data_IF_234096779885
#
_entry.id   IF_234096779885
#
_cell.length_a   1.000
_cell.length_b   1.000
_cell.length_c   1.000
_cell.angle_alpha   90.00
_cell.angle_beta   90.00
_cell.angle_gamma   90.00
#
_symmetry.space_group_name_H-M   'P 1'
#
loop_
_entity.id
_entity.type
_entity.pdbx_description
1 polymer ?
#
# COMPACT_ATOMS: atom_id res chain seq x y z
N UNK A 1 -23.92 -0.69 -9.38
CA UNK A 1 -22.38 -1.08 -10.29
C UNK A 1 -21.17 0.40 -10.19
N UNK A 2 -20.04 0.37 -10.51
CA UNK A 2 -19.41 1.66 -10.24
C UNK A 2 -19.07 1.97 -11.93
N UNK A 3 -19.86 2.77 -12.61
CA UNK A 3 -19.50 2.91 -13.86
C UNK A 3 -18.93 4.53 -14.59
N UNK A 4 -18.60 5.24 -12.92
CA UNK A 4 -17.97 6.14 -13.47
C UNK A 4 -16.73 6.34 -13.59
N UNK A 5 -15.91 7.37 -14.17
CA UNK A 5 -14.83 7.34 -14.90
C UNK A 5 -13.80 7.25 -13.85
N UNK A 6 -13.53 7.51 -12.68
CA UNK A 6 -13.11 7.38 -11.18
C UNK A 6 -12.95 5.81 -10.63
N UNK A 7 -13.89 4.69 -11.85
CA UNK A 7 -13.98 3.40 -10.60
C UNK A 7 -13.01 3.10 -9.56
N UNK A 8 -11.95 2.66 -9.72
CA UNK A 8 -10.97 2.24 -8.98
C UNK A 8 -10.47 3.49 -7.47
N UNK A 9 -10.59 4.78 -8.10
CA UNK A 9 -10.16 5.75 -7.48
C UNK A 9 -11.11 5.95 -6.28
N UNK A 10 -12.45 5.89 -6.49
CA UNK A 10 -13.80 5.50 -5.48
C UNK A 10 -14.07 4.63 -4.78
N UNK A 11 -13.23 3.59 -4.74
CA UNK A 11 -12.85 2.35 -3.40
C UNK A 11 -11.53 2.28 -3.21
N UNK A 12 -10.34 3.10 -3.83
CA UNK A 12 -9.27 2.75 -3.21
C UNK A 12 -8.87 2.87 -1.36
N UNK A 13 -10.05 3.53 -1.10
CA UNK A 13 -9.85 4.14 0.32
C UNK A 13 -10.96 3.02 1.03
N UNK A 14 -11.34 2.48 0.22
CA UNK A 14 -12.39 1.51 1.01
C UNK A 14 -12.06 0.86 2.07
N UNK A 15 -11.02 -0.32 1.88
CA UNK A 15 -10.18 -1.51 2.59
C UNK A 15 -10.07 -0.40 4.49
N UNK A 16 -9.60 0.66 4.36
CA UNK A 16 -9.10 1.34 5.22
C UNK A 16 -10.25 1.90 6.16
N UNK A 17 -11.62 2.44 5.30
CA UNK A 17 -12.86 2.77 6.35
C UNK A 17 -13.10 1.01 6.94
N UNK A 18 -12.95 0.40 6.24
CA UNK A 18 -13.88 -1.26 6.77
C UNK A 18 -13.10 -1.77 7.82
N UNK A 19 -11.88 -1.65 7.80
CA UNK A 19 -11.12 -2.01 9.34
C UNK A 19 -11.22 -1.69 10.34
N UNK A 20 -12.30 -0.52 10.95
CA UNK A 20 -12.57 0.35 11.83
C UNK A 20 -14.24 -0.33 11.79
N UNK A 21 -14.94 -1.09 11.44
CA UNK A 21 -15.94 -1.94 11.51
C UNK A 21 -16.43 -3.42 12.14
N UNK A 22 -16.87 -3.26 13.24
CA UNK A 22 -17.11 -4.53 13.73
C UNK A 22 -16.83 -5.51 13.36
N UNK A 23 -17.33 -5.79 11.72
CA UNK A 23 -17.63 -6.94 10.41
C UNK A 23 -15.63 -7.10 9.42
N UNK A 24 -15.15 -5.91 9.96
CA UNK A 24 -14.12 -5.81 9.04
C UNK A 24 -12.49 -5.65 9.93
N UNK A 25 -13.21 -5.79 10.95
CA UNK A 25 -12.01 -5.06 12.19
C UNK A 25 -10.72 -6.68 11.68
N UNK A 26 -11.36 -7.85 11.46
CA UNK A 26 -10.10 -8.34 11.51
C UNK A 26 -9.24 -8.59 10.15
N UNK A 27 -9.60 -7.32 9.28
CA UNK A 27 -8.34 -7.07 7.91
C UNK A 27 -7.69 -6.14 8.10
N UNK A 28 -7.57 -5.56 9.67
CA UNK A 28 -6.24 -4.48 9.88
C UNK A 28 -5.00 -4.81 9.76
N UNK A 29 -5.09 -6.14 9.91
CA UNK A 29 -3.73 -6.79 10.37
C UNK A 29 -3.00 -7.40 8.52
N UNK A 30 -4.30 -7.13 7.50
CA UNK A 30 -3.80 -7.58 6.18
C UNK A 30 -3.14 -5.98 5.62
N UNK A 31 -3.17 -4.49 5.81
CA UNK A 31 -2.38 -3.56 5.71
C UNK A 31 -1.05 -3.46 6.10
N UNK A 32 -0.36 -4.49 6.63
CA UNK A 32 1.33 -4.64 6.89
C UNK A 32 1.87 -5.99 6.96
N UNK A 33 3.00 -5.35 6.70
CA UNK A 33 4.10 -6.58 7.06
C UNK A 33 5.08 -6.23 8.40
N UNK A 34 4.71 -6.95 9.14
CA UNK A 34 5.86 -6.20 10.08
C UNK A 34 6.99 -6.92 10.34
N UNK A 35 8.27 -6.38 9.72
CA UNK A 35 9.02 -6.70 9.37
C UNK A 35 10.58 -6.53 10.88
N UNK A 36 10.65 -7.59 11.05
CA UNK A 36 11.55 -7.90 12.06
C UNK A 36 13.25 -7.93 12.22
N UNK A 37 13.46 -6.48 11.52
CA UNK A 37 15.02 -6.52 11.21
C UNK A 37 15.97 -5.54 11.89
N UNK A 38 16.67 -4.38 11.49
CA UNK A 38 17.45 -3.98 12.13
C UNK A 38 17.66 -2.41 11.83
N UNK A 39 16.97 -1.41 11.50
CA UNK A 39 16.99 -0.49 10.58
C UNK A 39 17.67 0.61 11.78
N UNK A 40 18.61 1.38 11.19
CA UNK A 40 18.79 1.39 9.58
C UNK A 40 20.06 0.50 9.40
N UNK A 41 20.93 -0.41 10.00
CA UNK A 41 21.86 -1.18 9.91
C UNK A 41 21.15 -2.08 9.02
N UNK A 42 20.09 -2.62 9.25
CA UNK A 42 19.76 -4.04 7.79
C UNK A 42 18.31 -3.87 8.09
N UNK A 43 17.95 -3.70 7.04
CA UNK A 43 16.23 -4.07 6.43
C UNK A 43 16.46 -5.27 5.75
N UNK A 44 15.69 -5.83 5.88
CA UNK A 44 14.68 -6.78 5.09
C UNK A 44 13.56 -7.51 5.11
N UNK A 45 12.89 -8.26 4.14
CA UNK A 45 11.70 -8.70 5.08
C UNK A 45 11.80 -10.68 4.68
N UNK A 46 11.17 -11.35 5.08
CA UNK A 46 10.93 -12.78 5.09
C UNK A 46 9.67 -12.88 5.55
N UNK A 47 8.78 -13.57 4.91
CA UNK A 47 7.78 -14.01 4.97
C UNK A 47 6.89 -14.79 5.97
N UNK A 48 8.29 -15.77 6.08
CA UNK A 48 7.71 -16.98 7.53
C UNK A 48 7.33 -16.16 9.38
N UNK A 49 9.03 -15.05 9.22
CA UNK A 49 9.36 -14.72 9.95
C UNK A 49 8.11 -13.18 10.68
N UNK A 50 7.80 -12.42 9.25
CA UNK A 50 7.54 -11.14 10.02
C UNK A 50 5.84 -11.34 9.34
N UNK A 51 5.32 -12.20 8.48
CA UNK A 51 3.97 -12.24 8.69
C UNK A 51 2.89 -13.18 9.65
N UNK A 52 2.39 -12.13 10.25
CA UNK A 52 1.82 -13.69 11.59
C UNK A 52 0.79 -14.21 11.41
N UNK A 53 0.82 -15.13 12.14
CA UNK A 53 -0.47 -16.15 11.67
C UNK A 53 -1.76 -15.82 11.31
N UNK A 54 -2.51 -14.98 11.70
CA UNK A 54 -3.64 -14.30 11.05
C UNK A 54 -3.64 -13.92 9.72
N UNK A 55 -2.45 -13.26 9.41
CA UNK A 55 -2.18 -13.01 7.85
C UNK A 55 -1.54 -11.99 7.68
N UNK A 56 -1.12 -11.09 6.78
CA UNK A 56 0.09 -9.82 6.43
C UNK A 56 -0.61 -9.49 5.27
N UNK A 57 0.19 -8.24 4.65
CA UNK A 57 -0.19 -7.78 3.15
C UNK A 57 -0.16 -8.59 2.26
N UNK A 58 1.18 -9.22 2.24
CA UNK A 58 1.73 -10.57 1.40
C UNK A 58 0.60 -11.15 0.84
N UNK A 59 0.02 -12.19 2.35
CA UNK A 59 -0.84 -13.16 2.10
C UNK A 59 -2.38 -12.99 1.95
N UNK A 60 -2.58 -11.38 1.92
CA UNK A 60 -3.78 -10.80 1.53
C UNK A 60 -4.46 -10.68 0.40
N UNK A 61 -3.04 -9.94 -0.07
CA UNK A 61 -3.18 -9.50 -1.79
C UNK A 61 -3.35 -10.83 -2.64
N UNK A 62 -2.34 -12.35 -2.23
CA UNK A 62 -2.45 -13.04 -2.45
C UNK A 62 -4.02 -13.59 -2.85
N UNK A 63 -4.49 -13.86 -1.89
CA UNK A 63 -5.57 -14.40 -1.02
C UNK A 63 -7.13 -13.50 -2.03
N UNK A 64 -6.97 -12.37 -1.92
CA UNK A 64 -8.21 -11.54 -2.46
C UNK A 64 -7.53 -11.45 -4.19
N UNK A 65 -6.20 -11.51 -4.57
CA UNK A 65 -5.83 -11.48 -6.04
C UNK A 65 -7.03 -13.10 -6.48
N UNK A 66 -6.61 -14.09 -5.94
CA UNK A 66 -7.37 -15.18 -6.26
C UNK A 66 -8.84 -15.19 -6.48
N UNK A 67 -9.12 -14.69 -5.16
CA UNK A 67 -10.99 -14.23 -4.99
C UNK A 67 -11.86 -13.15 -5.81
N UNK A 68 -10.84 -12.47 -6.48
CA UNK A 68 -11.05 -11.79 -6.94
C UNK A 68 -11.88 -11.98 -8.57
N UNK A 69 -10.57 -13.26 -9.26
CA UNK A 69 -11.00 -13.87 -10.32
C UNK A 69 -11.63 -15.11 -10.75
N UNK A 70 -12.25 -15.84 -8.94
CA UNK A 70 -12.70 -16.66 -9.14
C UNK A 70 -14.15 -16.76 -9.97
N UNK A 71 -14.55 -17.38 -10.51
CA UNK A 71 -15.95 -17.32 -11.01
C UNK A 71 -17.12 -17.96 -10.97
N UNK A 72 -16.94 -18.81 -9.89
CA UNK A 72 -17.55 -19.44 -8.50
C UNK A 72 -18.07 -18.84 -7.36
N UNK A 73 -17.18 -17.84 -7.35
CA UNK A 73 -17.66 -16.02 -6.04
C UNK A 73 -18.69 -15.28 -6.84
N UNK A 74 -19.49 -15.38 -5.76
CA UNK A 74 -20.67 -14.32 -6.18
C UNK A 74 -19.78 -12.92 -6.68
N UNK A 75 -21.09 -12.30 -7.48
CA UNK A 75 -20.73 -10.78 -7.83
C UNK A 75 -19.67 -9.80 -6.93
N UNK A 76 -20.71 -9.88 -5.68
CA UNK A 76 -19.74 -8.99 -4.56
C UNK A 76 -19.04 -9.32 -3.64
N UNK A 77 -18.40 -10.77 -3.29
CA UNK A 77 -17.13 -11.60 -3.05
C UNK A 77 -16.16 -10.95 -4.00
N UNK A 78 -16.11 -10.90 -5.07
CA UNK A 78 -15.20 -10.67 -6.21
C UNK A 78 -14.75 -8.90 -6.36
N UNK A 79 -15.80 -8.61 -5.61
CA UNK A 79 -16.11 -7.11 -6.37
C UNK A 79 -15.67 -6.62 -4.46
N UNK A 80 -15.24 -7.08 -3.55
CA UNK A 80 -14.76 -6.92 -2.02
C UNK A 80 -13.28 -7.21 -2.47
N UNK A 81 -13.09 -8.23 -3.28
CA UNK A 81 -11.44 -9.15 -3.38
C UNK A 81 -10.79 -8.06 -4.37
N UNK A 82 -11.47 -7.59 -5.29
CA UNK A 82 -10.60 -6.18 -6.03
C UNK A 82 -10.49 -4.76 -5.17
N UNK A 83 -11.45 -4.48 -4.53
CA UNK A 83 -11.11 -3.62 -3.41
C UNK A 83 -9.86 -3.94 -2.80
N UNK A 84 -9.88 -4.70 -2.21
CA UNK A 84 -8.64 -5.26 -1.19
C UNK A 84 -7.14 -4.88 -2.11
N UNK A 85 -7.17 -5.53 -3.21
CA UNK A 85 -6.27 -5.65 -4.08
C UNK A 85 -5.37 -4.64 -4.81
N UNK A 86 -6.76 -3.21 -4.63
CA UNK A 86 -6.25 -2.15 -5.22
C UNK A 86 -5.46 -1.40 -3.80
N UNK A 87 -6.39 -1.39 -2.63
CA UNK A 87 -5.70 -0.39 -1.47
C UNK A 87 -4.25 -1.46 -1.30
N UNK A 88 -4.07 -2.85 -0.89
CA UNK A 88 -2.80 -3.24 -0.73
C UNK A 88 -2.18 -3.04 -1.51
N UNK A 89 -1.66 -2.98 -2.80
CA UNK A 89 -0.92 -2.58 -3.66
C UNK A 89 -0.55 -0.82 -3.14
N UNK A 90 -1.44 -0.60 -2.94
CA UNK A 90 -1.07 0.96 -2.75
C UNK A 90 -0.17 1.10 -0.93
N UNK A 91 -0.68 0.36 -0.24
CA UNK A 91 -0.11 0.18 1.57
C UNK A 91 1.53 -0.97 1.44
N UNK A 92 1.76 -1.90 0.46
CA UNK A 92 2.92 -2.58 0.51
C UNK A 92 3.63 -1.66 -0.46
N UNK A 93 3.33 -0.43 -0.71
CA UNK A 93 4.67 0.56 -1.38
C UNK A 93 5.26 1.52 -0.21
N UNK A 94 4.19 1.97 0.88
CA UNK A 94 4.59 2.24 1.76
C UNK A 94 5.49 2.32 2.53
N UNK A 95 6.83 2.21 2.64
CA UNK A 95 8.05 1.42 3.40
C UNK A 95 7.68 1.18 4.82
N UNK A 96 7.10 1.91 5.82
CA UNK A 96 6.55 1.70 7.29
C UNK A 96 5.49 1.15 7.65
N UNK A 97 5.07 0.57 6.28
CA UNK A 97 3.95 -0.26 6.16
C UNK A 97 4.61 -2.13 5.90
N UNK A 98 5.84 -1.94 5.79
CA UNK A 98 6.46 -3.16 5.60
C UNK A 98 7.79 -3.14 6.84
N UNK A 99 7.36 -2.44 7.71
CA UNK A 99 8.36 -2.45 8.67
C UNK A 99 7.71 -2.39 10.06
N UNK A 100 8.82 -2.84 11.24
CA UNK A 100 7.86 -3.61 12.89
C UNK A 100 8.37 -2.16 13.52
N UNK A 101 9.62 -1.74 13.59
CA UNK A 101 10.00 -0.42 14.63
C UNK A 101 8.68 0.32 14.87
N UNK A 102 8.64 -0.02 16.22
CA UNK A 102 7.77 1.09 16.73
C UNK A 102 6.00 1.62 16.12
N UNK A 103 5.82 -0.03 15.83
CA UNK A 103 4.52 -0.56 14.87
C UNK A 103 4.54 0.45 13.52
N UNK A 104 5.75 -0.11 13.01
CA UNK A 104 6.07 1.08 11.11
C UNK A 104 5.67 2.39 11.99
N UNK A 105 6.66 2.93 12.97
CA UNK A 105 6.70 4.13 13.10
C UNK A 105 5.47 4.82 13.95
N UNK A 106 4.80 4.17 14.35
CA UNK A 106 3.17 4.77 14.53
C UNK A 106 3.74 5.70 16.19
N UNK A 107 4.51 5.09 17.09
CA UNK A 107 5.16 4.96 18.00
C UNK A 107 6.32 6.39 17.84
N UNK A 108 6.47 6.65 16.63
CA UNK A 108 7.99 7.44 16.61
C UNK A 108 7.30 8.85 16.27
N UNK A 109 6.94 10.12 17.71
CA UNK A 109 6.71 11.44 17.37
C UNK A 109 7.68 12.30 17.19
N UNK A 110 7.17 13.10 15.93
CA UNK A 110 8.10 13.97 14.98
C UNK A 110 6.70 15.42 15.21
N UNK A 111 7.92 16.54 14.78
CA UNK A 111 7.58 17.81 14.46
C UNK A 111 7.38 17.91 12.90
N UNK A 112 6.73 18.06 12.17
CA UNK A 112 6.00 18.38 10.89
C UNK A 112 5.35 19.63 10.66
N UNK A 113 6.28 20.87 10.22
CA UNK A 113 6.23 22.26 10.13
C UNK A 113 5.53 22.73 11.14
N UNK A 114 5.97 22.22 12.30
CA UNK A 114 5.70 22.83 13.53
C UNK A 114 4.54 22.68 14.25
N UNK A 115 3.60 20.99 13.87
CA UNK A 115 2.96 20.48 14.37
C UNK A 115 3.38 18.98 14.94
N UNK A 116 2.67 18.53 15.93
CA UNK A 116 3.12 17.37 16.38
C UNK A 116 2.16 16.34 15.34
N UNK A 117 3.08 14.94 15.01
CA UNK A 117 2.60 13.80 14.08
C UNK A 117 3.22 12.80 14.73
N UNK A 118 3.09 11.53 14.33
CA UNK A 118 3.98 10.85 14.48
C UNK A 118 4.79 10.30 13.02
N UNK A 119 5.45 9.22 12.68
CA UNK A 119 6.36 9.14 11.52
C UNK A 119 5.82 8.61 10.86
N UNK A 120 4.72 7.63 10.78
CA UNK A 120 3.92 6.46 10.06
C UNK A 120 2.92 8.17 9.24
N UNK A 121 1.95 8.83 9.54
CA UNK A 121 1.29 9.72 9.99
C UNK A 121 1.91 10.69 8.63
N UNK A 122 3.22 10.89 8.56
CA UNK A 122 3.93 11.74 7.98
C UNK A 122 4.53 11.16 6.45
N UNK A 123 4.27 10.23 6.78
CA UNK A 123 4.65 9.09 5.29
C UNK A 123 3.13 9.12 4.48
N UNK A 124 2.44 8.72 5.15
CA UNK A 124 1.03 8.15 4.54
C UNK A 124 0.62 9.59 4.02
N UNK A 125 0.12 10.46 5.09
CA UNK A 125 -0.52 11.62 4.04
C UNK A 125 0.35 12.53 4.27
N UNK A 126 1.43 13.03 5.32
CA UNK A 126 1.85 14.78 5.06
C UNK A 126 2.90 15.17 4.22
N UNK A 127 3.45 13.97 3.46
CA UNK A 127 4.64 14.39 2.45
C UNK A 127 3.34 14.52 1.46
N UNK A 128 2.71 13.71 0.92
CA UNK A 128 1.85 13.78 -0.22
C UNK A 128 0.86 14.92 0.08
N UNK A 129 0.23 15.23 0.78
CA UNK A 129 -0.60 16.19 0.75
C UNK A 129 0.04 17.64 0.25
N UNK A 130 1.21 17.79 1.27
CA UNK A 130 2.05 18.92 1.13
C UNK A 130 2.96 19.22 -0.10
N UNK A 131 3.12 17.88 -1.06
CA UNK A 131 3.09 17.69 -2.44
C UNK A 131 2.48 18.15 -3.51
N UNK A 132 0.87 18.44 -3.18
CA UNK A 132 0.20 18.30 -3.83
C UNK A 132 -0.45 19.15 -3.42
N UNK A 133 -0.01 20.45 -2.59
CA UNK A 133 -0.74 21.59 -2.29
C UNK A 133 -1.91 21.87 -1.59
N UNK A 134 -1.76 20.78 -0.95
CA UNK A 134 -3.27 20.76 0.32
C UNK A 134 -3.84 19.53 0.11
N UNK A 135 -4.48 18.72 0.82
CA UNK A 135 -5.61 17.88 0.52
C UNK A 135 -7.01 18.50 1.01
N UNK A 136 -7.46 19.46 1.83
CA UNK A 136 -8.04 20.23 2.14
C UNK A 136 -9.75 20.68 1.37
N UNK A 137 -9.46 20.47 0.48
CA UNK A 137 -10.26 21.78 -0.42
C UNK A 137 -10.72 20.88 -1.65
N UNK A 138 -9.88 19.94 -2.21
CA UNK A 138 -10.22 19.49 -3.29
C UNK A 138 -9.53 18.09 -3.28
N UNK A 139 -9.74 16.92 -2.66
CA UNK A 139 -8.49 16.21 -2.89
C UNK A 139 -8.84 14.98 -3.69
N UNK A 140 -9.84 14.67 -4.39
CA UNK A 140 -9.78 14.21 -5.73
C UNK A 140 -8.94 14.71 -6.98
N UNK A 141 -9.49 15.95 -7.20
CA UNK A 141 -8.97 16.95 -8.21
C UNK A 141 -7.47 16.48 -7.96
N UNK A 142 -6.80 16.89 -6.72
CA UNK A 142 -5.88 17.00 -6.83
C UNK A 142 -4.81 15.35 -6.87
N UNK A 143 -5.40 14.53 -6.26
CA UNK A 143 -4.91 13.00 -6.74
C UNK A 143 -4.82 12.80 -7.92
N UNK A 144 -6.03 13.14 -8.66
CA UNK A 144 -5.91 13.07 -10.04
C UNK A 144 -4.78 13.90 -11.04
N UNK A 145 -4.58 14.66 -11.05
CA UNK A 145 -3.64 15.86 -11.05
C UNK A 145 -2.15 15.30 -11.03
N UNK A 146 -1.88 14.85 -9.96
CA UNK A 146 -0.68 14.12 -9.35
C UNK A 146 -0.51 12.77 -10.21
N UNK A 147 -1.84 12.08 -10.47
CA UNK A 147 -1.43 11.03 -10.91
C UNK A 147 -1.62 10.97 -12.55
N UNK A 148 -2.02 11.65 -13.08
CA UNK A 148 -1.87 12.32 -14.34
C UNK A 148 -0.34 13.02 -14.27
N UNK A 149 0.03 13.37 -13.64
CA UNK A 149 1.81 13.62 -13.94
C UNK A 149 2.55 12.46 -13.70
N UNK A 150 2.60 11.81 -12.63
CA UNK A 150 3.49 10.58 -12.43
C UNK A 150 3.31 9.39 -13.14
N UNK A 151 1.73 9.45 -13.91
CA UNK A 151 1.39 8.48 -15.29
C UNK A 151 2.62 9.23 -16.47
N UNK A 152 2.30 10.06 -16.85
CA UNK A 152 3.59 10.80 -18.00
C UNK A 152 5.07 10.66 -17.83
N UNK A 153 5.25 10.91 -16.65
CA UNK A 153 6.68 10.47 -16.01
C UNK A 153 6.80 8.90 -16.08
N UNK A 154 6.04 8.29 -16.17
CA UNK A 154 6.28 6.71 -16.40
C UNK A 154 6.09 6.15 -17.25
N UNK A 155 5.33 7.57 -18.37
CA UNK A 155 5.41 7.03 -20.12
C UNK A 155 6.94 7.64 -20.86
N UNK A 156 6.96 8.28 -20.70
CA UNK A 156 7.97 9.46 -21.48
C UNK A 156 8.46 10.11 -20.82
N UNK A 157 8.79 10.61 -19.21
CA UNK A 157 9.65 10.71 -18.28
C UNK A 157 10.63 10.19 -17.64
N UNK A 158 11.31 10.98 -16.71
CA UNK A 158 12.18 10.23 -16.38
C UNK A 158 11.97 9.50 -15.41
N UNK A 159 10.81 8.36 -15.51
CA UNK A 159 10.55 6.76 -15.24
C UNK A 159 10.52 5.79 -15.94
N UNK A 160 10.62 6.69 -17.25
CA UNK A 160 10.46 5.86 -18.56
C UNK A 160 11.18 4.37 -18.97
N UNK A 161 13.15 4.63 -18.60
CA UNK A 161 13.47 3.54 -19.08
C UNK A 161 13.59 2.83 -17.50
N UNK A 162 12.88 2.80 -16.21
CA UNK A 162 12.56 2.14 -15.18
C UNK A 162 11.49 1.22 -14.99
N UNK A 163 10.66 1.87 -15.82
CA UNK A 163 9.35 0.87 -15.71
C UNK A 163 9.19 -0.72 -16.19
N UNK A 164 10.46 -0.78 -16.89
CA UNK A 164 10.44 -2.26 -17.45
C UNK A 164 11.03 -2.69 -16.37
N UNK A 165 11.58 -2.60 -15.28
CA UNK A 165 12.56 -3.22 -14.55
C UNK A 165 11.28 -3.53 -13.21
N UNK A 166 10.81 -2.57 -13.18
CA UNK A 166 9.20 -2.39 -12.34
C UNK A 166 8.40 -4.04 -12.74
N UNK A 167 8.70 -4.22 -13.53
CA UNK A 167 7.61 -5.50 -13.93
C UNK A 167 8.31 -6.37 -14.00
N UNK A 168 9.76 -6.69 -13.61
CA UNK A 168 10.53 -7.95 -13.74
C UNK A 168 10.28 -9.23 -13.11
N UNK A 169 9.95 -8.75 -11.57
CA UNK A 169 9.33 -9.57 -10.49
C UNK A 169 8.09 -10.19 -10.42
N UNK A 170 7.05 -9.00 -11.40
CA UNK A 170 5.41 -9.79 -11.46
C UNK A 170 5.59 -11.42 -12.29
N UNK A 171 4.82 -11.87 -10.96
CA UNK A 171 4.12 -13.72 -11.66
C UNK A 171 3.10 -13.94 -11.27
N UNK A 172 1.97 -13.90 -12.38
CA UNK A 172 0.68 -13.89 -11.44
C UNK A 172 0.34 -15.63 -11.18
N UNK A 173 1.54 -16.44 -11.34
CA UNK A 173 1.51 -17.71 -10.79
C UNK A 173 2.41 -17.99 -9.36
N UNK A 174 2.77 -16.96 -9.22
CA UNK A 174 3.04 -16.35 -7.82
C UNK A 174 2.84 -14.84 -6.88
N UNK A 175 1.95 -14.85 -6.78
CA UNK A 175 1.52 -13.77 -6.26
C UNK A 175 1.89 -13.27 -5.01
N UNK A 176 2.41 -14.66 -4.25
CA UNK A 176 3.20 -14.53 -2.68
C UNK A 176 4.61 -13.81 -3.22
N UNK A 177 5.40 -14.45 -4.23
CA UNK A 177 6.37 -14.14 -4.04
C UNK A 177 6.93 -12.45 -4.85
N UNK A 178 5.93 -12.23 -5.87
CA UNK A 178 5.39 -10.71 -6.20
C UNK A 178 4.90 -10.25 -5.63
N UNK A 179 4.29 -10.15 -4.08
CA UNK A 179 3.96 -9.17 -3.13
C UNK A 179 5.21 -9.23 -2.39
N UNK A 180 6.04 -10.58 -2.05
CA UNK A 180 7.14 -9.84 -1.15
C UNK A 180 8.63 -9.82 -1.72
N UNK A 181 8.08 -9.56 -2.94
CA UNK A 181 9.23 -8.60 -3.78
C UNK A 181 8.93 -7.07 -3.66
N UNK A 182 7.97 -7.15 -3.78
CA UNK A 182 7.01 -5.22 -3.35
C UNK A 182 7.66 -5.25 -2.01
N UNK A 183 7.01 -5.50 -1.18
CA UNK A 183 7.67 -5.35 0.35
C UNK A 183 9.27 -5.24 0.68
N UNK A 184 9.98 -5.90 0.06
CA UNK A 184 11.14 -5.86 0.21
C UNK A 184 12.07 -4.93 -0.70
N UNK A 185 11.25 -4.29 -1.42
CA UNK A 185 11.52 -3.11 -2.11
C UNK A 185 11.04 -1.70 -1.29
N UNK A 186 9.72 -1.62 -0.81
CA UNK A 186 9.57 -0.93 0.21
C UNK A 186 9.84 -0.73 1.31
N UNK A 187 10.54 -1.76 2.09
CA UNK A 187 11.54 -2.17 3.72
C UNK A 187 12.62 -1.68 3.15
N UNK A 188 12.97 -1.50 1.76
CA UNK A 188 14.70 -1.15 1.42
C UNK A 188 14.17 0.07 1.35
N UNK A 189 13.55 1.02 1.50
CA UNK A 189 13.49 2.53 1.77
C UNK A 189 14.12 2.92 3.29
N UNK A 190 13.24 2.15 4.33
CA UNK A 190 13.65 2.21 5.56
C UNK A 190 14.87 2.63 6.23
N UNK A 191 15.71 1.90 5.52
CA UNK A 191 17.43 1.99 5.63
C UNK A 191 17.88 3.02 5.39
N UNK A 192 17.54 3.70 3.61
CA UNK A 192 17.73 4.86 3.34
C UNK A 192 17.34 6.40 3.72
N UNK A 193 16.19 6.22 3.54
CA UNK A 193 15.27 7.98 3.94
C UNK A 193 14.74 7.48 5.31
#
# INVERSE_FOLDING_TARGET
RNDTADYLANIATWADTIRYTRWGHFTGIFHFIDAEDDPPSYCGVELDRDCKEEGCVVTALANYTQRALDPELSAWERNQAARFVVHFIGDIHQPLHDEDVSRGGNGIHVLWEGKEFNLHHVWDSSIAEKLIGGARRRPYDNAKRWADGLAEEIKTGKFADEKAEWLKTVDFNDVVGTALSWAREGNAYVCTH
#
